data_IF_512441794048
#
_entry.id   IF_512441794048
#
_cell.length_a   1.000
_cell.length_b   1.000
_cell.length_c   1.000
_cell.angle_alpha   90.00
_cell.angle_beta   90.00
_cell.angle_gamma   90.00
#
_symmetry.space_group_name_H-M   'P 1'
#
loop_
_entity.id
_entity.type
_entity.pdbx_description
1 polymer ?
#
# COMPACT_ATOMS: atom_id res chain seq x y z
N UNK A 1 21.18 -8.92 6.16
CA UNK A 1 20.78 -7.72 5.18
C UNK A 1 19.03 -7.47 5.25
N UNK A 2 18.92 -6.57 5.65
CA UNK A 2 17.40 -6.26 4.96
C UNK A 2 17.20 -5.24 4.63
N UNK A 3 16.83 -4.73 3.51
CA UNK A 3 16.38 -3.63 2.55
C UNK A 3 15.19 -3.58 2.34
N UNK A 4 14.36 -1.99 2.86
CA UNK A 4 13.09 -2.16 2.46
C UNK A 4 13.28 -0.77 1.16
N UNK A 5 12.05 -1.21 0.02
CA UNK A 5 12.22 -0.46 -1.09
C UNK A 5 10.70 0.32 -0.66
N UNK A 6 10.18 1.58 -0.43
CA UNK A 6 9.06 2.10 -0.08
C UNK A 6 8.93 2.94 -1.03
N UNK A 7 7.10 2.69 -1.59
CA UNK A 7 6.68 3.71 -2.24
C UNK A 7 5.24 4.40 -2.02
N UNK A 8 5.01 5.45 -2.31
CA UNK A 8 3.53 5.94 -2.38
C UNK A 8 2.37 4.84 -3.08
N UNK A 9 1.05 4.49 -2.60
CA UNK A 9 0.36 3.47 -3.31
C UNK A 9 0.16 4.41 -4.42
N UNK A 10 0.62 4.38 -5.47
CA UNK A 10 0.27 5.46 -6.41
C UNK A 10 1.04 4.84 -8.26
N UNK A 11 0.12 4.61 -8.82
CA UNK A 11 0.87 4.53 -10.53
C UNK A 11 2.15 4.77 -10.81
N UNK A 12 2.43 5.89 -10.32
CA UNK A 12 3.52 6.63 -11.01
C UNK A 12 5.14 6.01 -9.95
N UNK A 13 4.67 6.28 -8.51
CA UNK A 13 5.80 5.85 -7.74
C UNK A 13 5.97 4.15 -7.56
N UNK A 14 4.54 3.49 -7.80
CA UNK A 14 4.94 2.20 -8.06
C UNK A 14 5.65 1.16 -9.10
N UNK A 15 5.30 2.33 -10.37
CA UNK A 15 6.33 2.11 -11.61
C UNK A 15 7.90 2.10 -11.38
N UNK A 16 8.32 3.56 -10.56
CA UNK A 16 9.47 3.60 -10.00
C UNK A 16 10.31 2.27 -9.26
N UNK A 17 9.36 1.69 -8.78
CA UNK A 17 10.04 0.94 -7.78
C UNK A 17 11.68 -0.20 -8.64
N UNK A 18 10.99 -0.22 -10.19
CA UNK A 18 11.28 -1.40 -10.77
C UNK A 18 12.81 -1.07 -11.09
N UNK A 19 13.23 0.34 -11.29
CA UNK A 19 14.10 1.25 -11.39
C UNK A 19 15.22 0.98 -10.23
N UNK A 20 15.09 1.62 -8.94
CA UNK A 20 15.27 0.85 -7.86
C UNK A 20 15.69 -0.07 -7.52
N UNK A 21 14.72 -1.21 -6.85
CA UNK A 21 14.87 -2.91 -6.77
C UNK A 21 16.13 -3.20 -8.06
N UNK A 22 16.25 -3.39 -8.99
CA UNK A 22 17.36 -3.11 -10.12
C UNK A 22 18.35 -2.75 -9.78
N UNK A 23 19.05 -1.18 -9.47
CA UNK A 23 19.91 -0.60 -9.32
C UNK A 23 20.80 -1.60 -7.74
N UNK A 24 19.90 -2.12 -6.26
CA UNK A 24 20.14 -2.01 -5.92
C UNK A 24 20.98 -3.48 -5.64
N UNK A 25 20.27 -4.57 -6.61
CA UNK A 25 20.34 -5.45 -7.11
C UNK A 25 21.84 -5.96 -7.42
N UNK A 26 22.19 -5.03 -8.29
CA UNK A 26 23.33 -4.84 -9.06
C UNK A 26 24.77 -4.52 -7.71
N UNK A 27 24.27 -3.69 -6.95
CA UNK A 27 25.34 -2.98 -6.16
C UNK A 27 25.40 -3.76 -4.96
N UNK A 28 24.74 -4.99 -4.48
CA UNK A 28 24.20 -5.46 -3.59
C UNK A 28 23.99 -7.43 -3.22
N UNK A 29 24.81 -7.75 -2.55
CA UNK A 29 24.69 -9.30 -2.30
C UNK A 29 23.32 -10.22 -1.88
N UNK A 30 22.07 -9.68 -2.43
CA UNK A 30 20.85 -9.79 -2.29
C UNK A 30 19.93 -10.92 -3.23
N UNK A 31 19.65 -12.22 -2.12
CA UNK A 31 19.65 -13.22 -2.71
C UNK A 31 17.84 -13.34 -2.96
N UNK A 32 17.32 -12.08 -2.44
CA UNK A 32 15.72 -12.55 -2.28
C UNK A 32 15.18 -11.08 -2.74
N UNK A 33 13.56 -11.43 -3.27
CA UNK A 33 13.22 -10.07 -3.02
C UNK A 33 11.69 -9.83 -2.85
N UNK A 34 11.07 -9.41 -2.00
CA UNK A 34 9.62 -9.53 -1.22
C UNK A 34 9.02 -8.64 -2.25
N UNK A 35 7.88 -9.01 -2.41
CA UNK A 35 6.76 -8.28 -3.65
C UNK A 35 5.45 -8.56 -2.63
N UNK A 36 5.26 -6.94 -2.94
CA UNK A 36 3.45 -7.66 -2.14
C UNK A 36 2.35 -8.13 -2.84
N UNK A 37 2.56 -9.32 -3.49
CA UNK A 37 1.64 -10.02 -3.99
C UNK A 37 1.43 -11.33 -2.65
N UNK A 38 -0.27 -11.59 -2.60
CA UNK A 38 -0.10 -12.26 -1.63
C UNK A 38 0.59 -13.86 -2.28
N UNK A 39 0.76 -14.72 -1.03
CA UNK A 39 1.54 -15.71 -1.33
C UNK A 39 0.85 -17.03 -2.34
N UNK A 40 -0.57 -17.08 -2.36
CA UNK A 40 -1.39 -17.63 -3.34
C UNK A 40 -1.26 -17.75 -4.31
N UNK A 41 -0.79 -16.67 -4.33
CA UNK A 41 -1.06 -16.09 -6.15
C UNK A 41 0.55 -15.60 -6.52
N UNK A 42 1.66 -15.89 -5.57
CA UNK A 42 2.65 -15.03 -6.50
C UNK A 42 3.17 -16.42 -7.42
N UNK A 43 2.96 -17.79 -7.00
CA UNK A 43 3.78 -18.66 -7.97
C UNK A 43 2.93 -18.64 -9.17
N UNK A 44 1.29 -18.63 -8.98
CA UNK A 44 1.04 -18.63 -10.38
C UNK A 44 1.18 -17.37 -10.87
N UNK A 45 1.11 -16.32 -10.82
CA UNK A 45 1.59 -15.18 -11.45
C UNK A 45 2.97 -14.96 -12.66
N UNK A 46 3.69 -15.66 -11.65
CA UNK A 46 4.97 -16.37 -11.83
C UNK A 46 4.80 -17.09 -13.36
N UNK A 47 4.56 -17.92 -13.22
CA UNK A 47 4.27 -18.78 -14.25
C UNK A 47 3.60 -18.10 -15.49
N UNK A 48 2.18 -17.41 -15.00
CA UNK A 48 1.89 -16.96 -16.06
C UNK A 48 2.51 -15.97 -16.63
N UNK A 49 3.25 -15.17 -16.15
CA UNK A 49 4.49 -14.46 -17.00
C UNK A 49 5.37 -14.44 -17.71
N UNK A 50 5.66 -15.51 -17.23
CA UNK A 50 7.01 -16.40 -17.87
C UNK A 50 6.21 -17.00 -19.36
N UNK A 51 5.05 -17.81 -19.29
CA UNK A 51 4.42 -18.84 -20.47
C UNK A 51 3.65 -17.58 -21.20
N UNK A 52 2.93 -17.22 -20.61
CA UNK A 52 1.89 -16.39 -21.79
C UNK A 52 1.94 -14.74 -21.21
N UNK A 53 3.09 -14.26 -20.37
CA UNK A 53 3.33 -12.62 -20.27
C UNK A 53 2.13 -11.89 -19.76
N UNK A 54 2.43 -10.76 -19.22
CA UNK A 54 2.18 -9.56 -18.53
C UNK A 54 0.69 -9.66 -18.74
N UNK A 55 -0.03 -9.91 -20.33
CA UNK A 55 -1.46 -9.44 -19.83
C UNK A 55 -2.26 -10.73 -19.27
N UNK A 56 -1.88 -11.88 -19.43
CA UNK A 56 -1.94 -13.22 -19.17
C UNK A 56 -2.07 -12.82 -17.02
N UNK A 57 -1.13 -12.39 -16.38
CA UNK A 57 -0.83 -12.18 -15.12
C UNK A 57 -1.41 -11.20 -14.94
N UNK A 58 -1.81 -10.32 -15.18
CA UNK A 58 -3.16 -9.15 -14.80
C UNK A 58 -4.27 -9.30 -14.94
N UNK A 59 -4.76 -10.40 -16.07
CA UNK A 59 -6.04 -10.86 -16.05
C UNK A 59 -6.67 -11.67 -15.12
N UNK A 60 -5.49 -12.88 -14.62
CA UNK A 60 -5.50 -13.70 -13.20
C UNK A 60 -5.73 -12.97 -12.13
N UNK A 61 -4.65 -11.61 -11.78
CA UNK A 61 -4.77 -11.34 -10.66
C UNK A 61 -6.19 -9.52 -10.77
N UNK A 62 -6.68 -9.66 -11.83
CA UNK A 62 -7.63 -9.23 -11.63
C UNK A 62 -9.30 -10.17 -11.47
N UNK A 63 -9.57 -10.83 -11.93
CA UNK A 63 -10.14 -11.85 -11.18
C UNK A 63 -9.81 -11.94 -9.83
N UNK A 64 -8.86 -12.21 -9.36
CA UNK A 64 -8.39 -12.62 -7.56
C UNK A 64 -8.45 -11.76 -6.68
N UNK A 65 -8.28 -10.46 -7.43
CA UNK A 65 -8.06 -9.25 -6.41
C UNK A 65 -8.52 -8.32 -6.90
N UNK A 66 -9.22 -7.86 -7.97
CA UNK A 66 -10.28 -6.66 -8.96
C UNK A 66 -9.43 -5.83 -9.07
N UNK A 67 -9.91 -5.01 -10.20
CA UNK A 67 -9.33 -4.12 -10.55
C UNK A 67 -9.04 -2.57 -10.01
N UNK A 68 -9.19 -2.38 -8.65
CA UNK A 68 -9.06 -1.75 -7.85
C UNK A 68 -7.16 -1.52 -7.40
N UNK A 69 -7.22 -2.99 -6.68
CA UNK A 69 -5.53 -3.62 -6.67
C UNK A 69 -4.79 -3.29 -7.83
N UNK A 70 -5.28 -3.51 -9.39
CA UNK A 70 -4.51 -3.57 -10.27
C UNK A 70 -4.12 -1.84 -10.47
N UNK A 71 -4.90 -0.78 -10.44
CA UNK A 71 -4.55 0.39 -10.82
C UNK A 71 -3.30 0.82 -10.41
N UNK A 72 -3.26 0.55 -8.77
CA UNK A 72 -1.33 0.90 -8.36
C UNK A 72 -0.28 -0.01 -8.64
N UNK A 73 -1.30 -1.53 -8.39
CA UNK A 73 0.20 -2.64 -8.13
C UNK A 73 0.14 -3.58 -9.83
N UNK A 74 -0.11 -2.99 -11.04
CA UNK A 74 -0.08 -3.76 -12.05
C UNK A 74 1.82 -3.62 -12.14
N UNK A 75 2.20 -2.14 -12.18
CA UNK A 75 4.06 -2.34 -12.92
C UNK A 75 4.58 -3.59 -11.67
N UNK A 76 4.26 -3.44 -10.55
CA UNK A 76 4.75 -5.08 -10.40
C UNK A 76 4.44 -6.10 -10.87
N UNK A 77 3.83 -6.21 -11.97
CA UNK A 77 4.53 -7.12 -12.95
C UNK A 77 5.94 -7.02 -13.93
N UNK A 78 5.73 -6.07 -14.15
CA UNK A 78 7.06 -5.83 -14.94
C UNK A 78 7.92 -5.46 -13.85
N UNK A 79 8.74 -5.48 -12.97
CA UNK A 79 9.26 -5.82 -11.78
C UNK A 79 9.35 -7.36 -11.95
N UNK A 80 8.68 -8.07 -11.95
CA UNK A 80 8.69 -9.93 -12.04
C UNK A 80 9.69 -10.26 -13.19
N UNK A 81 8.71 -9.80 -13.87
CA UNK A 81 9.68 -10.03 -15.73
C UNK A 81 10.77 -9.89 -15.38
N UNK A 82 11.30 -8.17 -15.45
CA UNK A 82 12.48 -7.96 -15.05
C UNK A 82 13.53 -9.16 -14.17
N UNK A 83 13.12 -9.31 -12.63
CA UNK A 83 13.50 -10.09 -11.70
C UNK A 83 14.18 -11.44 -12.65
N UNK A 84 12.81 -12.25 -13.21
CA UNK A 84 13.49 -13.59 -13.61
C UNK A 84 14.22 -13.25 -15.13
N UNK A 85 14.66 -12.22 -15.87
CA UNK A 85 15.07 -12.09 -17.21
C UNK A 85 16.59 -11.62 -16.99
N UNK A 86 16.58 -10.64 -16.05
CA UNK A 86 18.11 -10.38 -15.64
C UNK A 86 18.55 -10.54 -14.71
N UNK A 87 18.27 -10.90 -13.87
CA UNK A 87 18.01 -11.40 -12.41
C UNK A 87 17.43 -12.67 -11.76
N UNK A 88 18.25 -14.46 -12.54
CA UNK A 88 17.75 -15.48 -12.42
C UNK A 88 18.13 -16.14 -11.04
N UNK A 89 18.99 -15.99 -10.80
CA UNK A 89 19.68 -15.98 -9.28
C UNK A 89 18.37 -15.37 -7.94
N UNK A 90 17.84 -14.50 -7.84
CA UNK A 90 17.15 -14.07 -6.98
C UNK A 90 16.24 -14.80 -6.98
N UNK A 91 15.61 -14.75 -5.72
CA UNK A 91 14.08 -15.82 -5.16
C UNK A 91 13.38 -14.92 -4.92
N UNK A 92 12.13 -15.18 -5.74
CA UNK A 92 10.96 -13.86 -5.21
C UNK A 92 10.01 -14.34 -4.12
N UNK A 93 10.00 -14.01 -3.56
CA UNK A 93 9.29 -13.92 -2.11
C UNK A 93 7.98 -13.06 -1.84
N UNK A 94 6.76 -13.43 -1.15
CA UNK A 94 5.91 -12.82 -1.06
C UNK A 94 6.15 -11.61 0.53
N UNK A 95 5.98 -10.46 -0.17
CA UNK A 95 5.47 -9.76 1.16
C UNK A 95 3.90 -8.73 1.62
N UNK A 96 3.46 -9.04 0.92
CA UNK A 96 1.98 -9.07 0.74
C UNK A 96 0.95 -9.79 2.12
N UNK A 97 -0.34 -9.38 2.12
CA UNK A 97 -0.80 -10.20 3.04
C UNK A 97 -1.48 -11.41 2.71
N UNK A 98 -2.57 -12.31 3.60
CA UNK A 98 -2.89 -13.71 2.79
C UNK A 98 -4.01 -12.88 1.53
N UNK A 99 -4.52 -14.08 1.07
CA UNK A 99 -5.47 -13.84 0.23
C UNK A 99 -6.56 -13.52 0.68
N UNK A 100 -6.84 -14.17 1.71
CA UNK A 100 -8.09 -13.69 2.78
C UNK A 100 -8.00 -12.40 2.63
N UNK A 101 -6.93 -12.40 3.82
CA UNK A 101 -6.67 -10.81 4.34
C UNK A 101 -7.30 -9.77 3.30
N UNK A 102 -6.49 -9.63 1.81
CA UNK A 102 -6.39 -8.63 1.48
C UNK A 102 -7.50 -8.66 0.79
N UNK A 103 -8.75 -9.57 0.64
CA UNK A 103 -10.43 -9.75 0.36
C UNK A 103 -10.48 -8.80 1.81
N UNK A 104 -11.05 -8.88 2.45
CA UNK A 104 -10.91 -8.53 4.08
C UNK A 104 -10.57 -7.30 4.00
N UNK A 105 -9.44 -6.47 3.25
CA UNK A 105 -9.22 -5.22 3.12
C UNK A 105 -9.89 -4.72 1.83
N UNK A 106 -9.88 -4.98 1.24
CA UNK A 106 -10.61 -4.67 -0.29
C UNK A 106 -12.19 -4.39 0.62
N UNK A 107 -12.77 -5.50 0.95
CA UNK A 107 -14.04 -5.30 1.46
C UNK A 107 -14.48 -3.97 2.05
N UNK A 108 -13.70 -3.63 3.66
CA UNK A 108 -12.96 -2.44 4.07
C UNK A 108 -13.48 -1.07 3.39
N UNK A 109 -12.45 -1.32 2.51
CA UNK A 109 -12.59 0.17 1.26
C UNK A 109 -13.75 0.42 0.73
N UNK A 110 -14.50 -1.20 0.46
CA UNK A 110 -15.57 -0.74 0.10
C UNK A 110 -16.85 -0.15 1.36
N UNK A 111 -16.66 -0.64 2.12
CA UNK A 111 -17.33 -0.31 3.56
C UNK A 111 -17.18 1.14 4.02
N UNK A 112 -16.09 1.67 3.80
CA UNK A 112 -15.38 2.55 3.40
C UNK A 112 -16.09 3.97 2.73
N UNK A 113 -15.98 3.50 1.63
CA UNK A 113 -16.63 4.06 0.36
C UNK A 113 -18.10 4.57 0.63
N UNK A 114 -18.96 3.10 1.02
CA UNK A 114 -20.00 3.43 1.37
C UNK A 114 -20.05 4.20 2.53
N UNK A 115 -19.56 4.46 4.01
CA UNK A 115 -19.86 5.13 4.48
C UNK A 115 -19.77 6.63 4.29
N UNK A 116 -18.68 6.63 3.37
CA UNK A 116 -18.51 8.48 3.15
C UNK A 116 -19.63 8.65 2.50
N UNK A 117 -20.26 7.90 1.49
CA UNK A 117 -21.76 8.21 0.56
C UNK A 117 -22.72 8.37 1.78
N UNK A 118 -23.31 7.55 2.76
CA UNK A 118 -24.01 7.91 3.64
C UNK A 118 -24.19 9.04 4.35
N UNK A 119 -22.42 9.68 4.51
CA UNK A 119 -22.18 10.58 5.50
C UNK A 119 -23.24 12.26 4.79
N UNK A 120 -22.63 11.83 3.53
CA UNK A 120 -23.19 13.09 2.82
C UNK A 120 -25.17 13.18 2.74
N UNK A 121 -25.30 12.46 3.29
CA UNK A 121 -27.21 11.77 3.45
C UNK A 121 -27.38 11.88 5.33
N UNK A 122 -26.76 11.89 5.83
CA UNK A 122 -26.84 11.49 6.98
C UNK A 122 -25.92 12.10 8.21
N UNK A 123 -24.86 12.52 7.64
CA UNK A 123 -23.90 12.99 8.52
C UNK A 123 -23.07 12.08 9.32
N UNK A 124 -22.17 12.21 9.72
CA UNK A 124 -20.70 10.95 10.40
C UNK A 124 -21.53 10.56 11.52
N UNK A 125 -22.00 8.97 11.08
CA UNK A 125 -22.19 8.16 12.40
C UNK A 125 -21.19 7.87 12.92
N UNK A 126 -20.24 8.06 14.01
CA UNK A 126 -18.80 7.71 14.38
C UNK A 126 -18.97 6.60 14.63
N UNK A 127 -19.82 6.15 15.72
CA UNK A 127 -19.54 4.34 15.81
C UNK A 127 -19.66 3.26 14.40
N UNK A 128 -20.19 3.62 13.48
CA UNK A 128 -19.58 2.61 12.05
C UNK A 128 -18.41 3.59 11.56
N UNK A 129 -17.83 3.97 12.05
CA UNK A 129 -16.82 4.52 11.32
C UNK A 129 -15.29 3.69 12.63
N UNK A 130 -16.16 3.81 13.43
CA UNK A 130 -14.90 2.67 15.19
C UNK A 130 -15.20 1.51 14.78
N UNK A 131 -16.31 0.93 14.07
CA UNK A 131 -16.68 -0.45 13.86
C UNK A 131 -15.84 -1.15 12.78
N UNK A 132 -15.46 0.05 11.68
CA UNK A 132 -14.92 -0.32 10.49
C UNK A 132 -13.09 -0.67 10.97
N UNK A 133 -13.08 0.49 11.80
CA UNK A 133 -11.97 0.98 12.38
C UNK A 133 -11.00 -0.34 12.91
N UNK A 134 -11.70 -0.52 13.54
CA UNK A 134 -11.41 -2.12 14.39
C UNK A 134 -10.66 -3.01 13.76
N UNK A 135 -11.93 -3.41 12.74
CA UNK A 135 -11.83 -4.53 11.86
C UNK A 135 -10.64 -4.48 11.10
N UNK A 136 -10.06 -3.02 10.08
CA UNK A 136 -8.70 -2.45 9.55
C UNK A 136 -7.87 -2.58 10.11
N UNK A 137 -7.60 -2.74 11.69
CA UNK A 137 -6.82 -2.58 12.98
C UNK A 137 -5.95 -4.13 12.78
N UNK A 138 -7.54 -4.94 12.99
CA UNK A 138 -6.92 -6.19 13.52
C UNK A 138 -6.60 -7.14 12.20
N UNK A 139 -6.68 -6.70 11.03
CA UNK A 139 -6.86 -7.46 9.24
C UNK A 139 -5.14 -6.72 9.37
N UNK A 140 -4.93 -6.15 9.80
CA UNK A 140 -3.55 -5.12 8.91
C UNK A 140 -1.68 -5.26 9.81
N UNK A 141 -2.25 -5.68 11.23
CA UNK A 141 -1.28 -5.87 13.28
C UNK A 141 -0.50 -7.02 12.19
N UNK A 142 -0.77 -7.80 11.36
CA UNK A 142 0.12 -8.98 11.12
C UNK A 142 1.42 -9.09 11.20
N UNK A 143 2.51 -9.55 12.17
CA UNK A 143 3.65 -9.77 11.84
C UNK A 143 4.45 -10.35 10.49
N UNK A 144 5.63 -9.73 10.07
CA UNK A 144 5.97 -10.44 8.57
C UNK A 144 7.46 -10.10 9.02
N UNK A 145 8.11 -11.52 8.26
CA UNK A 145 9.39 -12.12 9.01
C UNK A 145 9.92 -12.19 7.24
N UNK A 146 11.04 -11.93 7.41
CA UNK A 146 11.75 -12.44 5.62
C UNK A 146 12.93 -12.95 5.93
N UNK A 147 13.80 -13.64 4.67
CA UNK A 147 14.90 -14.23 5.10
C UNK A 147 16.10 -13.23 4.97
N UNK A 148 17.26 -13.76 5.36
CA UNK A 148 17.96 -13.03 5.30
C UNK A 148 18.34 -12.33 3.65
N UNK A 149 19.03 -11.18 3.44
CA UNK A 149 19.64 -10.61 2.45
C UNK A 149 18.55 -10.46 0.97
N UNK A 150 17.62 -10.01 1.87
CA UNK A 150 15.77 -9.86 0.78
C UNK A 150 16.07 -7.97 0.71
N UNK A 151 15.64 -7.84 -0.62
CA UNK A 151 15.21 -6.27 -0.65
C UNK A 151 13.36 -6.86 -0.11
N UNK A 152 12.46 -5.68 0.48
CA UNK A 152 11.57 -5.77 0.69
C UNK A 152 10.51 -4.44 -0.27
N UNK A 153 10.02 -4.71 -1.34
CA UNK A 153 8.76 -3.71 -1.90
C UNK A 153 7.69 -3.72 -0.94
N UNK A 154 7.88 -2.27 -0.07
CA UNK A 154 6.59 -1.97 0.23
C UNK A 154 5.58 -0.54 -0.31
N UNK A 155 4.29 -0.56 -0.24
CA UNK A 155 3.74 -0.16 -0.59
C UNK A 155 2.55 0.22 0.26
N UNK A 156 2.66 1.72 0.16
CA UNK A 156 1.57 2.47 1.09
C UNK A 156 2.38 2.78 2.46
N UNK A 157 2.02 4.09 3.05
CA UNK A 157 2.41 4.63 3.80
C UNK A 157 2.35 3.42 5.33
N UNK A 158 1.16 2.99 5.20
CA UNK A 158 0.90 1.70 5.96
C UNK A 158 1.81 0.59 6.50
N UNK A 159 2.38 -0.07 5.30
CA UNK A 159 3.35 -1.13 4.72
C UNK A 159 5.03 -0.29 5.36
N UNK A 160 5.22 0.65 4.91
CA UNK A 160 6.14 1.16 5.07
C UNK A 160 6.25 1.62 6.86
N UNK A 161 5.91 1.74 7.52
CA UNK A 161 5.61 1.81 8.82
C UNK A 161 6.27 0.40 9.53
N UNK A 162 5.44 -0.50 9.15
CA UNK A 162 6.08 -2.23 9.44
C UNK A 162 6.91 -2.46 8.79
N UNK A 163 7.70 -2.11 7.82
CA UNK A 163 9.01 -2.67 7.24
C UNK A 163 10.03 -2.02 7.67
N UNK A 164 9.81 -0.69 8.26
CA UNK A 164 10.42 0.41 8.90
C UNK A 164 11.42 -0.15 10.67
N UNK A 165 10.32 -0.80 10.73
CA UNK A 165 11.14 -1.70 12.27
C UNK A 165 11.34 -2.53 12.59
N UNK A 166 11.62 -3.38 11.19
CA UNK A 166 12.53 -4.59 11.00
C UNK A 166 13.57 -4.80 9.79
N UNK A 167 13.46 -3.20 9.05
CA UNK A 167 14.75 -3.22 7.66
C UNK A 167 15.97 -2.80 8.60
N UNK A 168 16.84 -2.55 8.17
CA UNK A 168 18.20 -2.31 8.76
C UNK A 168 18.42 -1.08 7.82
N UNK A 169 17.78 -0.70 6.50
CA UNK A 169 17.71 0.82 5.85
C UNK A 169 16.59 1.09 4.84
N UNK A 170 15.92 2.13 5.10
CA UNK A 170 14.69 2.40 3.82
C UNK A 170 15.16 3.14 2.74
N UNK A 171 14.96 2.92 1.86
CA UNK A 171 15.03 3.70 0.38
C UNK A 171 13.78 3.86 -0.15
N UNK A 172 13.40 5.06 0.08
CA UNK A 172 12.14 5.61 -0.24
C UNK A 172 12.19 6.20 -1.64
N UNK A 173 10.95 5.89 -2.35
CA UNK A 173 11.20 6.75 -4.16
C UNK A 173 10.81 7.53 -4.30
N UNK A 174 10.17 7.70 -3.10
CA UNK A 174 8.93 9.34 -3.29
C UNK A 174 9.32 10.53 -1.81
N UNK A 175 8.44 11.27 -1.89
CA UNK A 175 8.18 11.86 -0.33
C UNK A 175 7.16 10.47 -0.21
N UNK A 176 7.00 10.45 1.11
CA UNK A 176 6.34 9.00 1.99
C UNK A 176 5.32 9.61 2.80
N UNK A 177 4.14 10.65 2.35
CA UNK A 177 3.14 10.85 3.49
C UNK A 177 1.95 9.87 3.37
N UNK A 178 1.45 9.64 4.72
CA UNK A 178 -0.14 9.20 4.93
C UNK A 178 -0.85 9.93 4.08
N UNK A 179 -1.78 9.19 3.22
CA UNK A 179 -2.92 9.80 2.87
C UNK A 179 -4.11 9.55 3.80
N UNK A 180 -5.28 10.39 3.67
CA UNK A 180 -6.30 10.01 4.98
C UNK A 180 -6.98 9.04 5.50
N UNK A 181 -7.05 7.78 4.06
CA UNK A 181 -7.36 6.83 4.43
C UNK A 181 -6.14 5.73 5.00
N UNK A 182 -4.88 6.29 4.73
CA UNK A 182 -3.63 4.99 5.26
C UNK A 182 -3.85 6.11 6.99
N UNK A 183 -4.08 7.10 7.22
CA UNK A 183 -3.96 8.14 8.60
C UNK A 183 -4.91 6.84 9.36
N UNK A 184 -6.09 7.09 8.80
CA UNK A 184 -7.37 6.14 9.47
C UNK A 184 -7.23 4.01 9.43
N UNK A 185 -6.07 3.69 9.02
CA UNK A 185 -5.41 2.81 9.10
C UNK A 185 -4.23 2.71 10.69
N UNK A 186 -3.73 3.50 10.77
CA UNK A 186 -2.42 3.35 11.34
C UNK A 186 -3.08 4.33 12.85
N UNK A 187 -4.53 4.94 13.03
CA UNK A 187 -4.51 5.54 14.26
C UNK A 187 -4.57 4.30 15.01
N UNK A 188 -4.12 4.86 16.48
CA UNK A 188 -4.01 4.21 17.56
C UNK A 188 -4.68 4.66 19.14
N UNK A 189 -5.02 5.78 19.14
CA UNK A 189 -5.60 7.12 19.99
C UNK A 189 -6.59 6.55 19.79
N UNK A 190 -7.45 7.25 21.09
CA UNK A 190 -9.06 7.22 21.65
C UNK A 190 -9.78 7.43 20.48
N UNK A 191 -11.02 6.74 20.33
CA UNK A 191 -12.22 7.30 19.63
C UNK A 191 -12.99 8.83 19.92
N UNK A 192 -11.89 9.56 19.86
CA UNK A 192 -12.08 10.91 20.60
C UNK A 192 -12.11 11.54 19.36
N UNK A 193 -12.47 13.48 19.25
CA UNK A 193 -12.73 14.39 18.51
C UNK A 193 -11.49 14.21 17.42
N UNK A 194 -9.97 14.00 17.63
CA UNK A 194 -9.28 13.46 16.38
C UNK A 194 -9.75 12.43 15.50
N UNK A 195 -10.27 11.06 15.84
CA UNK A 195 -10.88 10.33 15.44
C UNK A 195 -11.35 10.33 14.45
N UNK A 196 -12.72 11.72 14.81
CA UNK A 196 -13.69 12.13 14.26
C UNK A 196 -12.78 12.81 13.32
N UNK A 197 -12.32 13.67 13.37
CA UNK A 197 -11.33 14.71 12.10
C UNK A 197 -10.59 14.23 11.27
N UNK A 198 -9.73 12.71 11.38
CA UNK A 198 -9.41 11.80 10.83
C UNK A 198 -10.30 11.39 9.81
N UNK A 199 -11.85 10.58 10.27
CA UNK A 199 -12.73 10.10 9.43
C UNK A 199 -13.58 11.63 8.44
N UNK A 200 -13.61 12.51 8.99
CA UNK A 200 -13.88 14.27 8.07
C UNK A 200 -12.59 14.22 6.88
N UNK A 201 -11.43 14.21 6.80
CA UNK A 201 -10.43 13.81 6.15
C UNK A 201 -10.99 12.96 5.00
N UNK A 202 -10.82 11.57 5.49
CA UNK A 202 -11.15 10.36 4.95
C UNK A 202 -12.36 10.61 3.64
N UNK A 203 -13.35 11.30 4.23
CA UNK A 203 -14.55 11.64 3.41
C UNK A 203 -13.96 12.52 2.83
N UNK A 204 -13.46 13.89 2.66
CA UNK A 204 -13.27 14.80 2.01
C UNK A 204 -12.08 14.07 0.94
N UNK A 205 -11.48 13.35 1.25
CA UNK A 205 -10.48 12.47 -0.02
C UNK A 205 -10.93 11.84 -0.43
N UNK A 206 -12.07 10.95 -0.13
CA UNK A 206 -12.63 9.93 -1.09
C UNK A 206 -14.48 10.35 -1.76
N UNK A 207 -14.52 11.67 -1.08
CA UNK A 207 -15.52 12.70 -2.16
C UNK A 207 -15.33 13.29 -3.20
N UNK A 208 -14.26 13.87 -2.49
CA UNK A 208 -14.05 15.47 -3.10
C UNK A 208 -12.58 15.23 -4.07
N UNK A 209 -11.47 14.64 -3.13
CA UNK A 209 -10.16 14.80 -3.99
C UNK A 209 -9.73 13.39 -5.03
N UNK A 210 -10.02 12.72 -4.78
CA UNK A 210 -10.05 11.25 -5.42
C UNK A 210 -11.21 11.51 -7.05
N UNK A 211 -12.09 11.43 -6.95
CA UNK A 211 -13.16 11.88 -7.93
C UNK A 211 -13.02 12.88 -8.61
N UNK A 212 -12.15 14.04 -8.53
CA UNK A 212 -11.70 15.01 -9.07
C UNK A 212 -10.26 15.19 -9.68
N UNK A 213 -9.49 13.61 -9.21
CA UNK A 213 -8.37 14.02 -9.54
C UNK A 213 -8.43 12.76 -10.79
N UNK A 214 -7.40 12.59 -11.69
CA UNK A 214 -7.48 12.43 -12.91
C UNK A 214 -6.98 10.73 -12.69
N UNK A 215 -5.99 10.37 -11.63
CA UNK A 215 -5.43 9.30 -11.15
C UNK A 215 -5.01 9.58 -9.46
N UNK A 216 -4.30 8.61 -9.23
CA UNK A 216 -4.02 8.20 -7.81
C UNK A 216 -2.69 9.15 -7.17
N UNK A 217 -2.04 9.10 -8.28
CA UNK A 217 -1.05 9.72 -8.15
C UNK A 217 -1.17 11.76 -8.05
N UNK A 218 -2.36 11.63 -9.14
CA UNK A 218 -2.37 13.52 -8.78
C UNK A 218 -3.12 13.55 -7.48
N UNK A 219 -4.43 12.12 -7.44
CA UNK A 219 -4.76 12.75 -5.99
C UNK A 219 -3.51 12.79 -4.96
N UNK A 220 -2.93 12.33 -4.54
CA UNK A 220 -2.05 11.65 -3.74
C UNK A 220 -0.87 13.74 -3.78
N UNK A 221 -0.56 13.84 -4.77
CA UNK A 221 0.10 14.78 -4.76
C UNK A 221 -1.05 15.96 -4.13
N UNK A 222 -2.13 16.18 -4.66
CA UNK A 222 -3.23 17.31 -4.00
C UNK A 222 -2.97 17.22 -2.36
N UNK A 223 -3.01 16.30 -2.00
CA UNK A 223 -3.64 15.87 -0.40
C UNK A 223 -1.72 16.04 0.17
N UNK A 224 -0.80 15.97 -0.44
CA UNK A 224 0.45 15.87 -0.24
C UNK A 224 0.98 17.16 0.11
N UNK A 225 0.26 18.30 -0.72
CA UNK A 225 1.20 19.48 -0.58
C UNK A 225 -0.37 20.33 -0.19
N UNK A 226 -1.48 19.94 0.40
CA UNK A 226 -2.81 20.24 1.35
C UNK A 226 -1.95 20.90 2.37
N UNK A 227 -1.74 22.25 2.47
CA UNK A 227 -1.10 22.51 4.34
C UNK A 227 -2.12 22.23 5.24
N UNK A 228 -3.22 22.26 5.45
CA UNK A 228 -4.33 22.09 6.59
C UNK A 228 -4.14 20.61 6.61
N UNK A 229 -4.22 19.82 5.27
CA UNK A 229 -4.07 18.58 5.80
C UNK A 229 -2.71 17.82 6.36
N UNK A 230 -1.63 18.60 6.18
CA UNK A 230 -0.08 18.36 6.63
C UNK A 230 0.08 18.65 8.53
N UNK A 231 -0.45 20.09 8.46
CA UNK A 231 -0.72 20.63 9.54
C UNK A 231 -1.63 19.77 10.69
N UNK A 232 -2.80 19.19 9.89
CA UNK A 232 -3.57 18.33 10.73
C UNK A 232 -2.63 16.64 11.10
N UNK A 233 -2.08 16.40 10.18
CA UNK A 233 -0.57 15.16 9.90
C UNK A 233 0.12 15.30 11.21
N UNK A 234 0.91 16.11 11.31
CA UNK A 234 2.03 16.71 12.47
C UNK A 234 1.27 17.22 13.57
N UNK A 235 0.00 17.09 13.82
CA UNK A 235 -0.63 17.26 14.94
C UNK A 235 -0.73 15.94 15.70
N UNK A 236 -0.92 15.28 15.31
CA UNK A 236 -1.35 13.64 15.39
C UNK A 236 -0.72 12.93 15.69
N UNK A 237 0.72 13.04 14.97
CA UNK A 237 2.05 11.92 15.20
C UNK A 237 2.90 12.77 16.16
N UNK A 238 3.35 12.32 17.30
CA UNK A 238 3.63 12.84 18.31
C UNK A 238 5.29 13.29 17.77
N UNK A 239 6.05 14.56 17.79
CA UNK A 239 6.87 15.10 17.80
C UNK A 239 8.15 14.03 18.21
N UNK A 240 9.05 13.18 17.56
CA UNK A 240 9.63 12.57 17.53
C UNK A 240 11.04 13.40 18.58
N UNK A 241 10.98 13.45 19.87
CA UNK A 241 12.12 14.17 20.03
C UNK A 241 13.28 13.11 20.87
#
# INVERSE_FOLDING_TARGET
MLLAVSSPSTEAHVASVSRVVSALLVKGGFENVAIPIPKELLTIVIKLTLSSGKGAAVEFLRGSLGNAWLVTHSPLIDLIMMLYKEYPWVNLISSGPSLNDQRRISKIAVDMVTLTAKSALTGIKIDDWVKLHRQAVETLDKPRTYPPNSIVVSIGYVNHLKVRNIADDVVVVSELKPTPTELFYIYRGNYDDRFRDIVKWVIRYLSDIVPSSRNLTEAYITITRNREYLSFVSSITPSSH
#
